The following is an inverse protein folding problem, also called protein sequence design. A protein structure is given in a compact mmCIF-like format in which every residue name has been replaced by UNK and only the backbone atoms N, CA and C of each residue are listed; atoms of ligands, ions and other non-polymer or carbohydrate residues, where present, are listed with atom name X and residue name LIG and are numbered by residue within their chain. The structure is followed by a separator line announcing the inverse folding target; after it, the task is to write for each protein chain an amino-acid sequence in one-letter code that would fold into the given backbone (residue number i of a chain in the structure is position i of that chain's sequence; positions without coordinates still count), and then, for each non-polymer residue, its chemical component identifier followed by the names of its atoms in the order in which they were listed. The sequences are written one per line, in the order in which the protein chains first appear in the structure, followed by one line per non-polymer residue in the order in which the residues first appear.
data_IF_953919129256
#
_entry.id   IF_953919129256
#
_cell.length_a   1.000
_cell.length_b   1.000
_cell.length_c   1.000
_cell.angle_alpha   90.00
_cell.angle_beta   90.00
_cell.angle_gamma   90.00
#
_symmetry.space_group_name_H-M   'P 1'
#
loop_
_entity.id
_entity.type
_entity.pdbx_description
1 polymer ?
#
# COMPACT_ATOMS: atom_id res chain seq x y z
N UNK A 1 39.79 4.88 11.18
CA UNK A 1 38.38 5.22 11.50
C UNK A 1 38.25 4.88 9.79
N UNK A 2 37.39 3.79 10.12
CA UNK A 2 36.53 3.26 8.55
C UNK A 2 35.61 3.63 8.62
N UNK A 3 34.92 4.37 7.57
CA UNK A 3 33.25 4.50 7.35
C UNK A 3 32.84 3.48 7.41
N UNK A 4 31.85 2.92 8.24
CA UNK A 4 30.73 1.93 8.66
C UNK A 4 29.77 2.47 7.11
N UNK A 5 29.34 2.05 6.31
CA UNK A 5 28.88 1.65 5.43
C UNK A 5 27.45 1.23 6.23
N UNK A 6 27.08 2.30 6.49
CA UNK A 6 25.44 2.35 7.22
C UNK A 6 24.64 2.28 5.97
N UNK A 7 23.98 0.54 5.95
CA UNK A 7 22.99 0.62 5.13
C UNK A 7 21.93 1.95 5.09
N UNK A 8 22.10 1.68 4.10
CA UNK A 8 20.69 2.85 3.62
C UNK A 8 19.21 2.42 4.03
N UNK A 9 18.55 2.75 5.01
CA UNK A 9 17.32 2.46 5.39
C UNK A 9 16.38 2.27 4.51
N UNK A 10 16.19 1.30 4.02
CA UNK A 10 15.18 0.90 2.39
C UNK A 10 14.25 1.72 2.83
N UNK A 11 13.38 2.43 3.49
CA UNK A 11 12.21 3.00 4.36
C UNK A 11 12.48 4.57 3.98
N UNK A 12 13.99 4.96 4.13
CA UNK A 12 14.07 6.29 3.79
C UNK A 12 13.60 7.10 2.58
N UNK A 13 12.97 8.53 2.70
CA UNK A 13 12.71 9.53 2.12
C UNK A 13 13.73 9.13 0.92
N UNK A 14 14.57 9.48 0.99
CA UNK A 14 15.73 9.09 -0.77
C UNK A 14 15.61 7.80 -1.00
N UNK A 15 15.09 6.79 -0.50
CA UNK A 15 15.33 5.76 -1.43
C UNK A 15 14.40 5.49 -1.55
N UNK A 16 12.82 5.41 -1.10
CA UNK A 16 11.82 5.78 -1.53
C UNK A 16 11.24 6.62 -2.67
N UNK A 17 11.74 7.93 -2.45
CA UNK A 17 11.97 8.78 -3.83
C UNK A 17 12.61 8.24 -5.26
N UNK A 18 13.81 7.77 -5.23
CA UNK A 18 14.63 7.10 -6.35
C UNK A 18 13.65 6.23 -6.47
N UNK A 19 12.81 5.15 -6.37
CA UNK A 19 11.85 4.06 -6.47
C UNK A 19 10.64 4.50 -7.21
N UNK A 20 10.03 5.47 -6.56
CA UNK A 20 8.91 6.22 -7.20
C UNK A 20 9.21 7.06 -8.22
N UNK A 21 10.75 7.55 -8.21
CA UNK A 21 11.20 8.32 -10.07
C UNK A 21 11.53 7.37 -11.06
N UNK A 22 11.74 5.88 -10.30
CA UNK A 22 11.91 4.72 -11.29
C UNK A 22 10.77 4.18 -12.17
N UNK A 23 9.58 4.48 -11.04
CA UNK A 23 8.34 3.76 -11.86
C UNK A 23 7.62 4.70 -12.72
N UNK A 24 7.16 3.75 -13.91
CA UNK A 24 6.62 4.77 -14.86
C UNK A 24 5.08 5.27 -14.70
N UNK A 25 4.76 4.25 -13.74
CA UNK A 25 3.32 4.60 -13.05
C UNK A 25 2.88 5.81 -12.47
N UNK A 26 4.48 6.42 -11.62
CA UNK A 26 3.80 6.92 -10.32
C UNK A 26 4.79 8.05 -10.57
N UNK A 27 5.96 8.40 -11.25
CA UNK A 27 7.00 9.39 -11.67
C UNK A 27 6.00 10.92 -12.11
N UNK A 28 4.94 9.82 -13.29
CA UNK A 28 4.16 11.31 -13.80
C UNK A 28 3.41 12.45 -13.02
N UNK A 29 3.07 11.45 -11.51
CA UNK A 29 1.87 11.92 -10.85
C UNK A 29 2.85 13.19 -10.04
N UNK A 30 4.11 12.50 -9.37
CA UNK A 30 5.18 13.55 -9.10
C UNK A 30 6.12 14.38 -9.75
N UNK A 31 5.70 14.10 -11.05
CA UNK A 31 6.17 15.55 -11.81
C UNK A 31 4.85 16.04 -12.06
N UNK A 32 3.57 16.10 -12.27
CA UNK A 32 2.80 17.31 -12.41
C UNK A 32 2.57 17.88 -10.94
N UNK A 33 2.88 17.08 -9.95
CA UNK A 33 2.45 17.55 -8.59
C UNK A 33 3.99 18.36 -8.26
N UNK A 34 4.95 18.14 -8.67
CA UNK A 34 5.73 19.21 -8.65
C UNK A 34 5.70 21.03 -9.47
N UNK A 35 5.47 20.37 -10.72
CA UNK A 35 4.96 21.61 -11.19
C UNK A 35 3.65 22.43 -11.06
N UNK A 36 3.16 22.06 -10.56
CA UNK A 36 1.45 22.59 -9.55
C UNK A 36 0.72 21.94 -8.85
N UNK A 37 0.10 22.95 -8.27
CA UNK A 37 -1.16 22.08 -7.26
C UNK A 37 -2.30 22.16 -8.38
N UNK A 38 -2.58 22.47 -9.85
CA UNK A 38 -3.76 22.65 -9.88
C UNK A 38 -3.30 20.74 -10.40
N UNK A 39 -4.66 19.99 -10.86
CA UNK A 39 -5.24 19.01 -11.35
C UNK A 39 -4.79 19.15 -13.07
N UNK A 40 -3.94 17.98 -13.41
CA UNK A 40 -3.58 18.33 -14.82
C UNK A 40 -5.26 18.00 -15.66
N UNK A 41 -4.78 18.36 -16.92
CA UNK A 41 -6.00 18.00 -17.51
C UNK A 41 -6.17 16.87 -18.20
N UNK A 42 -7.48 16.47 -18.95
CA UNK A 42 -7.59 15.05 -19.31
C UNK A 42 -6.60 14.76 -20.43
N UNK A 43 -6.48 15.99 -21.36
CA UNK A 43 -5.34 15.93 -22.34
C UNK A 43 -4.10 15.54 -22.01
N UNK A 44 -3.93 16.17 -21.06
CA UNK A 44 -2.08 15.59 -19.94
C UNK A 44 -2.09 14.30 -19.63
N UNK A 45 -2.92 13.99 -19.01
CA UNK A 45 -2.78 12.63 -18.47
C UNK A 45 -3.19 10.97 -19.56
N UNK A 46 -4.16 11.43 -20.79
CA UNK A 46 -4.70 10.59 -21.30
C UNK A 46 -3.50 9.20 -22.42
N UNK A 47 -2.40 10.10 -22.18
CA UNK A 47 -0.74 9.57 -22.99
C UNK A 47 -0.65 8.63 -21.76
N UNK A 48 -0.86 8.92 -20.67
CA UNK A 48 -0.08 8.05 -19.47
C UNK A 48 -0.84 6.36 -19.15
N UNK A 49 -0.07 5.87 -18.54
CA UNK A 49 -1.03 3.86 -17.98
C UNK A 49 -1.80 4.38 -17.07
N UNK A 50 -2.87 3.47 -17.38
CA UNK A 50 -4.24 3.43 -16.79
C UNK A 50 -3.86 3.43 -15.34
N UNK A 51 -2.76 3.23 -14.43
CA UNK A 51 -2.54 3.23 -12.75
C UNK A 51 -2.49 4.62 -12.89
N UNK A 52 -1.37 5.46 -13.86
CA UNK A 52 -1.39 6.82 -13.48
C UNK A 52 -2.61 7.69 -13.87
N UNK A 53 -3.33 7.06 -14.77
CA UNK A 53 -4.83 7.56 -14.62
C UNK A 53 -5.90 7.69 -13.29
N UNK A 54 -5.51 6.25 -12.79
CA UNK A 54 -6.12 6.01 -10.74
C UNK A 54 -5.52 7.00 -10.36
N UNK A 55 -4.20 7.06 -10.13
CA UNK A 55 -3.76 8.01 -9.04
C UNK A 55 -4.18 9.76 -9.40
N UNK A 56 -3.97 10.21 -10.98
CA UNK A 56 -5.06 11.10 -11.08
C UNK A 56 -6.49 11.32 -10.87
N UNK A 57 -6.88 10.46 -10.70
CA UNK A 57 -8.62 10.40 -10.66
C UNK A 57 -8.81 10.64 -8.77
N UNK A 58 -7.39 10.62 -7.98
CA UNK A 58 -7.42 10.61 -6.48
C UNK A 58 -6.12 12.38 -5.99
N UNK A 59 -6.09 12.93 -7.21
CA UNK A 59 -5.30 13.71 -7.46
C UNK A 59 -5.14 15.29 -5.89
N UNK A 60 -6.39 15.26 -5.53
CA UNK A 60 -6.62 15.68 -4.75
C UNK A 60 -6.29 15.43 -3.04
N UNK A 61 -6.01 13.97 -3.01
CA UNK A 61 -5.67 12.88 -1.43
C UNK A 61 -4.22 12.91 -2.20
N UNK A 62 -3.53 13.20 -3.04
CA UNK A 62 -2.33 13.46 -2.78
C UNK A 62 -1.21 14.47 -2.75
N UNK A 63 -0.56 14.00 -2.03
CA UNK A 63 0.69 15.63 -1.53
C UNK A 63 1.79 14.58 -1.62
N UNK A 64 2.88 15.87 -1.93
CA UNK A 64 4.23 15.72 -1.86
C UNK A 64 4.88 15.56 -0.34
N UNK A 65 5.45 15.03 0.44
CA UNK A 65 6.33 15.27 1.46
C UNK A 65 7.62 15.20 1.32
N UNK A 66 8.95 15.68 1.54
CA UNK A 66 10.03 15.09 1.24
C UNK A 66 10.05 14.82 -0.08
N UNK A 67 9.66 15.26 -1.21
CA UNK A 67 9.63 14.68 -2.60
C UNK A 67 8.85 13.50 -2.65
N UNK A 68 8.70 12.73 -1.66
CA UNK A 68 8.01 11.83 -1.60
C UNK A 68 6.49 11.62 -1.76
N UNK A 69 5.60 10.61 -2.86
CA UNK A 69 4.59 11.03 -2.93
C UNK A 69 3.86 10.31 -2.06
N UNK A 70 2.59 10.40 -1.15
CA UNK A 70 1.67 10.03 0.14
C UNK A 70 0.56 10.44 -0.51
N UNK A 71 -0.71 9.56 -0.18
CA UNK A 71 -1.87 9.67 -0.17
C UNK A 71 -2.68 9.99 1.50
N UNK A 72 -3.21 10.82 1.40
CA UNK A 72 -3.96 11.22 2.28
C UNK A 72 -5.22 10.53 2.24
N UNK A 73 -5.42 9.92 3.19
CA UNK A 73 -6.63 9.14 3.96
C UNK A 73 -7.39 9.71 4.50
N UNK A 74 -8.89 9.97 4.23
CA UNK A 74 -9.62 10.66 5.34
C UNK A 74 -10.79 9.78 5.39
N UNK A 75 -11.19 9.54 7.44
CA UNK A 75 -12.17 8.62 7.65
C UNK A 75 -13.74 9.23 6.88
N UNK A 76 -14.83 9.23 6.35
CA UNK A 76 -15.94 9.46 5.89
C UNK A 76 -16.52 10.84 6.91
N UNK A 77 -16.29 10.61 8.31
CA UNK A 77 -16.55 11.64 8.90
C UNK A 77 -15.31 12.98 9.27
N UNK A 78 -14.52 12.77 8.77
CA UNK A 78 -13.28 13.67 8.44
C UNK A 78 -12.23 14.31 9.81
N UNK A 79 -13.02 13.09 10.52
CA UNK A 79 -12.34 13.56 11.98
C UNK A 79 -10.72 12.66 12.18
N UNK A 80 -10.48 12.21 10.99
CA UNK A 80 -9.49 11.18 11.50
C UNK A 80 -8.83 11.14 10.10
N UNK A 81 -7.35 10.93 9.80
CA UNK A 81 -7.01 10.89 8.52
C UNK A 81 -5.34 10.24 8.69
N UNK A 82 -4.95 9.63 7.61
CA UNK A 82 -3.73 8.74 7.68
C UNK A 82 -2.76 9.08 6.26
N UNK A 83 -1.46 9.33 6.43
CA UNK A 83 -0.89 9.56 5.34
C UNK A 83 0.19 8.08 4.97
N UNK A 84 -0.49 7.69 3.73
CA UNK A 84 0.05 6.49 2.92
C UNK A 84 1.15 6.53 2.36
N UNK A 85 1.92 5.62 2.20
CA UNK A 85 3.03 5.85 1.14
C UNK A 85 2.72 5.00 0.51
N UNK A 86 2.32 6.00 -1.24
CA UNK A 86 2.34 5.53 -2.43
C UNK A 86 3.37 4.56 -2.87
N UNK A 87 3.45 3.18 -3.00
CA UNK A 87 4.16 2.04 -3.69
C UNK A 87 3.85 1.81 -5.02
N UNK A 88 4.83 1.42 -5.49
CA UNK A 88 5.14 0.56 -6.21
C UNK A 88 4.16 -0.80 -6.40
N UNK A 89 3.70 -1.86 -7.18
CA UNK A 89 3.09 -2.68 -6.68
C UNK A 89 3.80 -4.06 -6.84
N UNK A 90 5.44 -3.72 -6.58
CA UNK A 90 6.59 -4.78 -7.02
C UNK A 90 6.98 -4.92 -5.57
N UNK A 91 6.96 -3.23 -4.89
CA UNK A 91 7.21 -3.54 -3.58
C UNK A 91 6.44 -4.05 -2.50
N UNK A 92 5.44 -4.28 -2.54
CA UNK A 92 4.35 -5.51 -1.93
C UNK A 92 4.57 -5.81 -1.29
N UNK A 93 5.34 -6.89 -2.04
CA UNK A 93 6.40 -8.03 -1.27
C UNK A 93 7.06 -8.15 -0.09
N UNK A 94 7.79 -7.04 -0.15
CA UNK A 94 8.71 -6.95 1.17
C UNK A 94 8.09 -6.25 2.04
N UNK A 95 6.64 -5.55 2.05
CA UNK A 95 5.85 -5.02 2.99
C UNK A 95 5.47 -6.39 3.57
N UNK A 96 5.14 -7.53 2.97
CA UNK A 96 4.27 -8.56 2.92
C UNK A 96 5.58 -9.23 4.26
N UNK A 97 6.69 -9.45 3.89
CA UNK A 97 7.87 -10.36 3.94
C UNK A 97 7.93 -9.48 5.88
N UNK A 98 8.12 -8.27 5.59
CA UNK A 98 8.86 -7.54 6.80
C UNK A 98 7.53 -7.44 7.89
N UNK A 99 6.09 -7.72 7.40
CA UNK A 99 4.97 -7.87 8.78
C UNK A 99 4.85 -9.32 8.85
N UNK A 100 5.25 -10.28 8.33
CA UNK A 100 5.06 -11.77 8.70
C UNK A 100 6.60 -12.44 8.97
N UNK A 101 7.76 -11.78 8.58
CA UNK A 101 9.30 -11.81 9.37
C UNK A 101 9.57 -11.99 11.29
N UNK A 102 8.35 -11.75 11.88
CA UNK A 102 9.04 -11.65 13.55
C UNK A 102 8.78 -13.55 14.03
N UNK A 103 9.56 -14.06 15.03
CA UNK A 103 9.59 -14.84 15.11
C UNK A 103 8.50 -15.27 16.56
N UNK A 104 7.85 -14.16 17.06
CA UNK A 104 7.27 -14.36 18.17
C UNK A 104 5.86 -13.66 17.75
N UNK A 105 5.51 -13.16 16.70
CA UNK A 105 4.53 -12.75 16.08
C UNK A 105 3.53 -13.82 15.49
N UNK A 106 3.10 -14.81 15.52
CA UNK A 106 2.93 -16.36 15.29
C UNK A 106 1.81 -15.75 14.04
N UNK A 107 1.79 -15.92 13.09
CA UNK A 107 0.82 -16.42 12.04
C UNK A 107 -0.32 -15.31 12.05
N UNK A 108 -0.09 -13.77 12.30
CA UNK A 108 -1.18 -13.93 13.15
C UNK A 108 -2.46 -13.10 11.87
N UNK A 109 -3.66 -13.31 11.98
CA UNK A 109 -4.79 -12.30 11.10
C UNK A 109 -4.57 -11.59 10.18
N UNK A 110 -4.57 -12.34 8.93
CA UNK A 110 -4.91 -11.02 7.87
C UNK A 110 -5.01 -10.38 8.03
N UNK A 111 -6.11 -9.64 8.90
CA UNK A 111 -7.23 -8.69 8.78
C UNK A 111 -6.03 -7.54 9.86
N UNK A 112 -5.41 -7.92 11.20
CA UNK A 112 -4.40 -7.11 11.41
C UNK A 112 -3.60 -6.70 11.10
N UNK A 113 -3.10 -7.63 10.15
CA UNK A 113 -1.85 -6.90 9.17
C UNK A 113 -2.19 -6.30 8.23
N UNK A 114 -3.62 -6.74 7.91
CA UNK A 114 -4.02 -5.67 6.68
C UNK A 114 -4.71 -4.34 7.06
N UNK A 115 -4.69 -4.19 8.35
CA UNK A 115 -4.99 -2.60 8.78
C UNK A 115 -3.43 -2.04 9.27
N UNK A 116 -2.08 -2.69 9.35
CA UNK A 116 -0.91 -2.10 9.85
C UNK A 116 -0.77 -2.13 8.48
N UNK A 117 -0.53 -2.89 7.58
CA UNK A 117 -1.07 -1.80 5.60
C UNK A 117 -1.40 -0.79 5.56
N UNK A 118 -2.91 -0.42 5.87
CA UNK A 118 -3.64 0.25 5.11
C UNK A 118 -3.44 1.65 5.98
N UNK A 119 -3.23 1.67 7.49
CA UNK A 119 -2.31 2.12 7.94
C UNK A 119 -1.34 3.54 7.27
N UNK A 120 0.14 2.57 6.64
CA UNK A 120 1.07 3.18 6.32
C UNK A 120 1.47 3.14 4.74
N UNK A 121 0.75 2.50 3.89
CA UNK A 121 0.61 2.70 2.54
C UNK A 121 -0.62 1.87 1.51
N UNK A 122 0.20 2.46 0.22
CA UNK A 122 -1.30 2.17 -0.30
C UNK A 122 -0.36 2.12 -2.05
N UNK A 123 -1.13 1.13 -2.39
CA UNK A 123 -0.90 0.36 -4.09
C UNK A 123 -2.88 -0.04 -4.69
N UNK A 124 -2.39 0.00 -5.70
CA UNK A 124 -3.92 -0.35 -6.48
C UNK A 124 -3.43 -2.03 -6.32
N UNK A 125 -5.49 -2.45 -5.71
CA UNK A 125 -5.60 -3.43 -4.83
C UNK A 125 -4.47 -4.51 -3.95
N UNK A 126 -3.98 -3.18 -2.96
CA UNK A 126 -3.50 -3.90 -1.56
C UNK A 126 -4.78 -5.00 -0.88
N UNK A 127 -6.19 -4.52 -0.29
CA UNK A 127 -6.70 -5.98 -0.57
C UNK A 127 -6.67 -7.15 -0.72
N UNK A 128 -6.88 -7.56 -2.22
CA UNK A 128 -6.50 -8.19 -3.25
C UNK A 128 -4.98 -8.86 -3.46
N UNK A 129 -4.04 -8.05 -3.17
CA UNK A 129 -3.18 -8.52 -3.25
C UNK A 129 -2.58 -9.26 -1.95
N UNK A 130 -2.74 -8.74 -0.86
CA UNK A 130 -2.65 -9.28 0.53
C UNK A 130 -3.17 -10.45 0.86
N UNK A 131 -4.70 -10.93 -0.06
CA UNK A 131 -5.21 -12.17 0.19
C UNK A 131 -4.73 -13.25 -0.47
N UNK A 132 -4.15 -12.88 -1.64
CA UNK A 132 -3.69 -13.79 -2.59
C UNK A 132 -2.04 -13.97 -1.91
N UNK A 133 -1.52 -13.12 -1.20
CA UNK A 133 -0.14 -13.99 -0.33
C UNK A 133 -0.39 -14.64 0.72
N UNK A 134 -1.88 -14.29 1.43
CA UNK A 134 -1.91 -15.04 2.68
C UNK A 134 -2.72 -16.49 2.11
N UNK A 135 -3.13 -16.47 0.83
CA UNK A 135 -3.75 -17.83 0.66
C UNK A 135 -2.78 -19.04 -0.04
N UNK A 136 -1.59 -18.01 -0.76
CA UNK A 136 -0.39 -18.88 -1.38
C UNK A 136 0.89 -19.54 0.05
N UNK A 137 0.22 -19.03 1.62
CA UNK A 137 1.34 -19.61 2.31
C UNK A 137 0.83 -20.79 2.89
N UNK A 138 1.44 -21.88 3.38
CA UNK A 138 1.51 -23.27 3.25
C UNK A 138 0.92 -23.67 4.77
N UNK A 139 1.51 -23.08 5.72
CA UNK A 139 1.27 -23.16 6.83
C UNK A 139 0.17 -22.28 7.20
N UNK A 140 -0.56 -21.17 6.86
CA UNK A 140 -1.95 -20.25 6.66
C UNK A 140 -2.83 -21.14 6.15
N UNK A 141 -2.67 -21.62 5.24
CA UNK A 141 -3.50 -22.59 4.58
C UNK A 141 -4.24 -24.01 4.63
N UNK A 142 -3.07 -24.58 5.69
CA UNK A 142 -3.21 -25.86 6.39
C UNK A 142 -4.15 -25.79 7.51
N UNK A 143 -4.00 -24.91 8.09
CA UNK A 143 -4.63 -24.35 9.61
C UNK A 143 -6.44 -23.86 8.59
N UNK A 144 -7.18 -23.81 7.30
CA UNK A 144 -8.05 -23.42 7.04
C UNK A 144 -9.01 -25.23 7.10
N UNK A 145 -8.47 -25.75 7.20
CA UNK A 145 -9.09 -27.62 7.49
C UNK A 145 -10.12 -27.88 5.80
N UNK A 146 -10.61 -28.69 6.13
CA UNK A 146 -11.60 -29.23 5.51
C UNK A 146 -12.83 -28.70 5.68
N UNK A 147 -14.06 -27.83 4.67
CA UNK A 147 -15.09 -26.74 5.13
C UNK A 147 -16.42 -28.08 5.63
N UNK A 148 -15.93 -27.62 7.16
CA UNK A 148 -17.14 -27.81 7.83
C UNK A 148 -18.28 -26.48 8.28
N UNK A 149 -19.36 -26.37 7.41
CA UNK A 149 -20.79 -25.30 7.28
C UNK A 149 -20.61 -25.33 8.98
N UNK A 150 -19.88 -24.67 9.98
CA UNK A 150 -20.56 -24.00 11.22
C UNK A 150 -19.95 -22.39 10.97
N UNK A 151 -21.05 -21.75 11.47
CA UNK A 151 -21.20 -20.01 11.62
C UNK A 151 -19.66 -19.20 12.08
N UNK A 152 -18.91 -20.00 12.64
CA UNK A 152 -18.06 -19.02 13.38
C UNK A 152 -16.74 -19.48 12.87
N UNK A 153 -16.54 -19.08 10.87
CA UNK A 153 -15.63 -19.37 10.49
C UNK A 153 -14.42 -18.10 10.20
N UNK A 154 -13.24 -17.64 10.32
CA UNK A 154 -12.50 -16.81 9.91
C UNK A 154 -12.72 -15.73 8.64
N UNK A 155 -13.62 -16.26 8.18
CA UNK A 155 -14.51 -15.77 7.02
C UNK A 155 -15.05 -14.36 6.89
N UNK A 156 -15.82 -14.40 7.99
CA UNK A 156 -16.58 -13.01 8.43
C UNK A 156 -16.46 -12.04 8.47
N UNK A 157 -15.03 -11.65 9.38
CA UNK A 157 -14.74 -10.40 9.67
C UNK A 157 -13.67 -9.72 8.39
N UNK A 158 -14.06 -10.61 7.17
CA UNK A 158 -13.36 -9.50 6.04
C UNK A 158 -14.56 -9.09 5.19
N UNK A 159 -15.68 -9.46 5.64
CA UNK A 159 -16.63 -8.52 4.86
C UNK A 159 -17.39 -7.65 5.30
N UNK A 160 -17.64 -7.55 7.08
CA UNK A 160 -18.08 -6.08 7.67
C UNK A 160 -17.23 -5.28 7.86
N UNK A 161 -15.96 -5.64 7.54
CA UNK A 161 -15.07 -4.68 7.37
C UNK A 161 -14.21 -4.36 6.29
N UNK A 162 -14.82 -4.91 5.36
CA UNK A 162 -14.53 -4.22 3.86
C UNK A 162 -15.73 -3.97 2.82
N UNK A 163 -16.76 -3.99 3.40
CA UNK A 163 -18.17 -3.14 2.63
C UNK A 163 -18.16 -1.79 3.71
N UNK A 164 -17.76 -1.39 4.65
CA UNK A 164 -17.31 0.11 5.22
C UNK A 164 -16.27 0.06 4.54
N UNK A 165 -15.79 1.34 3.85
CA UNK A 165 -15.08 2.62 3.57
C UNK A 165 -14.20 2.03 2.16
#
# INVERSE_FOLDING_TARGET
MTPSTSELDPWSDDSVQKEQLAHPEIKPIIEFKESSDEKPSWQDIAPSHPTTMRSWALWNSLHLRNSVLYRKWESEDRKTFRWQLKLPKTRSLTVFKELNGSPTGGHFCVVKNLQKVLQRFHWKNVRSDMEKFYRACDPCAARKGPRKRSEEDCSCIMWELLSNE
#
